data_IF_643117388371
#
_entry.id   IF_643117388371
#
_cell.length_a   1.000
_cell.length_b   1.000
_cell.length_c   1.000
_cell.angle_alpha   90.00
_cell.angle_beta   90.00
_cell.angle_gamma   90.00
#
_symmetry.space_group_name_H-M   'P 1'
#
loop_
_entity.id
_entity.type
_entity.pdbx_description
1 polymer ?
#
# COMPACT_ATOMS: atom_id res chain seq x y z
N UNK A 1 6.80 -10.77 27.81
CA UNK A 1 7.64 -9.75 28.63
C UNK A 1 6.93 -8.79 28.48
N UNK A 2 6.64 -8.15 29.74
CA UNK A 2 6.17 -6.75 30.01
C UNK A 2 6.57 -5.65 29.10
N UNK A 3 6.01 -5.00 28.36
CA UNK A 3 6.36 -3.83 27.29
C UNK A 3 6.79 -3.00 28.39
N UNK A 4 7.63 -2.52 27.80
CA UNK A 4 8.72 -0.91 28.62
C UNK A 4 7.86 0.07 28.35
N UNK A 5 8.12 0.84 28.93
CA UNK A 5 7.09 2.44 28.80
C UNK A 5 7.40 3.14 27.41
N UNK A 6 8.61 2.88 26.77
CA UNK A 6 8.73 3.90 25.20
C UNK A 6 7.78 3.25 24.55
N UNK A 7 6.64 2.55 24.73
CA UNK A 7 5.49 2.40 23.57
C UNK A 7 4.42 3.69 23.64
N UNK A 8 4.51 4.58 24.65
CA UNK A 8 3.31 5.50 24.70
C UNK A 8 3.36 6.58 23.55
N UNK A 9 4.50 6.95 22.44
CA UNK A 9 4.35 8.44 22.19
C UNK A 9 3.59 8.43 20.96
N UNK A 10 3.27 9.24 20.97
CA UNK A 10 1.89 9.21 19.97
C UNK A 10 2.54 9.54 18.82
N UNK A 11 1.92 9.01 17.51
CA UNK A 11 2.66 8.57 16.26
C UNK A 11 2.60 10.25 15.65
N UNK A 12 3.70 10.47 14.47
CA UNK A 12 3.52 11.71 13.80
C UNK A 12 2.43 12.32 13.52
N UNK A 13 1.13 11.47 13.04
CA UNK A 13 -0.04 12.01 12.21
C UNK A 13 -1.10 11.62 13.66
N UNK A 14 -1.15 11.73 14.73
CA UNK A 14 -1.56 11.85 16.17
C UNK A 14 -2.69 12.68 15.74
N UNK A 15 -3.28 12.98 16.10
CA UNK A 15 -4.84 14.29 16.07
C UNK A 15 -5.16 14.65 14.68
N UNK A 16 -4.84 13.85 13.63
CA UNK A 16 -5.50 13.49 12.38
C UNK A 16 -6.36 12.81 12.15
N UNK A 17 -7.67 13.06 11.90
CA UNK A 17 -9.04 12.19 11.48
C UNK A 17 -9.34 11.85 10.18
N UNK A 18 -8.77 10.59 9.40
CA UNK A 18 -9.15 10.31 8.01
C UNK A 18 -10.65 9.73 8.10
N UNK A 19 -10.96 9.93 7.19
CA UNK A 19 -12.22 8.85 6.62
C UNK A 19 -12.06 8.66 5.52
N UNK A 20 -12.34 6.87 5.39
CA UNK A 20 -11.58 6.28 4.65
C UNK A 20 -13.01 5.55 4.08
N UNK A 21 -13.84 6.40 3.05
CA UNK A 21 -14.94 5.81 2.19
C UNK A 21 -14.90 5.05 0.83
N UNK A 22 -13.46 4.78 0.86
CA UNK A 22 -13.60 4.12 -0.11
C UNK A 22 -13.23 2.42 -0.29
N UNK A 23 -12.86 2.10 -1.53
CA UNK A 23 -13.14 0.89 -1.30
C UNK A 23 -11.89 -0.26 -2.27
N UNK A 24 -11.72 -1.19 -1.72
CA UNK A 24 -11.19 -2.04 -2.30
C UNK A 24 -9.46 -1.99 -2.38
N UNK A 25 -8.99 -1.40 -2.92
CA UNK A 25 -6.84 -1.33 -2.68
C UNK A 25 -6.22 0.27 -3.28
N UNK A 26 -6.80 0.94 -4.01
CA UNK A 26 -6.01 2.37 -3.55
C UNK A 26 -6.11 3.04 -2.69
N UNK A 27 -7.79 3.34 -2.48
CA UNK A 27 -7.58 4.63 -1.10
C UNK A 27 -8.08 3.99 0.02
N UNK A 28 -8.23 2.55 0.32
CA UNK A 28 -7.93 1.54 1.27
C UNK A 28 -6.03 2.36 1.98
N UNK A 29 -4.99 1.64 0.33
CA UNK A 29 -4.16 1.76 0.87
C UNK A 29 -3.49 3.58 1.00
N UNK A 30 -3.82 3.76 0.97
CA UNK A 30 -3.64 5.40 1.19
C UNK A 30 -3.95 5.70 2.79
N UNK A 31 -5.29 5.38 2.98
CA UNK A 31 -5.86 5.10 4.77
C UNK A 31 -5.13 4.93 5.51
N UNK A 32 -4.38 3.42 5.00
CA UNK A 32 -3.76 2.78 5.99
C UNK A 32 -2.12 3.17 5.78
N UNK A 33 -1.78 3.71 5.25
CA UNK A 33 -0.56 4.40 5.51
C UNK A 33 -0.49 5.43 6.40
N UNK A 34 -1.47 6.21 6.52
CA UNK A 34 -1.73 7.24 7.26
C UNK A 34 -2.17 6.77 8.61
N UNK A 35 -2.82 5.55 8.79
CA UNK A 35 -3.43 5.13 9.98
C UNK A 35 -1.93 4.26 10.66
N UNK A 36 -0.93 3.56 9.74
CA UNK A 36 -0.04 3.13 10.76
C UNK A 36 1.07 3.97 11.17
N UNK A 37 1.03 5.50 10.93
CA UNK A 37 1.93 6.77 11.39
C UNK A 37 1.11 7.25 12.52
N UNK A 38 -0.06 6.56 12.66
CA UNK A 38 -1.11 7.23 14.15
C UNK A 38 -1.72 8.25 14.02
N UNK A 39 -2.68 8.09 12.50
CA UNK A 39 -3.63 8.98 12.59
C UNK A 39 -4.64 8.40 12.34
N UNK A 40 -6.13 8.85 13.22
CA UNK A 40 -7.45 7.96 13.66
C UNK A 40 -8.21 7.78 12.07
N UNK A 41 -7.95 6.70 11.65
CA UNK A 41 -8.53 6.22 10.53
C UNK A 41 -9.99 5.65 10.50
N UNK A 42 -10.91 6.44 10.28
CA UNK A 42 -12.01 5.62 10.41
C UNK A 42 -12.90 5.10 8.89
N UNK A 43 -12.78 3.80 8.50
CA UNK A 43 -13.01 3.34 7.64
C UNK A 43 -14.53 3.31 7.53
N UNK A 44 -15.47 3.61 6.55
CA UNK A 44 -16.64 3.82 6.56
C UNK A 44 -17.11 2.71 5.49
N UNK A 45 -17.47 1.49 5.45
CA UNK A 45 -18.36 0.68 4.61
C UNK A 45 -19.87 0.37 4.23
N UNK A 46 -20.05 0.00 3.15
CA UNK A 46 -21.34 -0.39 3.09
C UNK A 46 -22.01 -1.25 3.95
N UNK A 47 -23.00 -2.00 4.61
CA UNK A 47 -23.31 -2.67 5.72
C UNK A 47 -23.27 -4.16 5.12
N UNK A 48 -23.08 -4.36 4.33
CA UNK A 48 -22.67 -5.69 3.41
C UNK A 48 -20.92 -6.22 3.27
N UNK A 49 -20.45 -5.27 3.65
CA UNK A 49 -18.77 -5.17 4.42
C UNK A 49 -18.15 -4.50 2.57
N UNK A 50 -16.74 -3.56 2.84
CA UNK A 50 -16.42 -3.76 1.48
C UNK A 50 -15.88 -5.19 0.25
N UNK A 51 -15.89 -5.41 -0.36
CA UNK A 51 -15.43 -6.19 -1.52
C UNK A 51 -14.34 -6.84 -1.18
N UNK A 52 -13.48 -6.06 -0.36
CA UNK A 52 -11.90 -6.71 0.33
C UNK A 52 -12.02 -7.93 1.06
N UNK A 53 -13.15 -8.06 1.60
CA UNK A 53 -13.34 -9.27 2.71
C UNK A 53 -13.63 -10.42 2.36
N UNK A 54 -13.81 -10.56 0.64
CA UNK A 54 -14.56 -11.62 0.12
C UNK A 54 -13.03 -11.99 -0.93
N UNK A 55 -11.63 -11.25 -0.87
CA UNK A 55 -11.17 -11.07 -2.01
C UNK A 55 -9.88 -12.11 -1.18
N UNK A 56 -9.09 -13.11 -2.25
CA UNK A 56 -7.88 -13.35 -2.62
C UNK A 56 -7.93 -14.12 -1.53
N UNK A 57 -6.64 -14.91 -0.62
CA UNK A 57 -6.73 -15.97 0.37
C UNK A 57 -7.12 -15.55 1.49
N UNK A 58 -7.95 -16.69 1.79
CA UNK A 58 -8.59 -16.61 3.23
C UNK A 58 -8.24 -17.50 4.37
N UNK A 59 -8.89 -17.25 5.43
CA UNK A 59 -8.49 -18.27 6.71
C UNK A 59 -9.67 -18.04 7.21
N UNK A 60 -10.11 -19.52 7.53
CA UNK A 60 -11.60 -19.40 8.32
C UNK A 60 -12.50 -18.24 7.97
N UNK A 61 -13.20 -17.93 6.80
CA UNK A 61 -13.82 -16.86 6.03
C UNK A 61 -13.30 -15.19 6.20
N UNK A 62 -12.18 -15.02 6.70
CA UNK A 62 -11.43 -14.01 7.26
C UNK A 62 -10.16 -13.94 5.87
N UNK A 63 -10.25 -13.22 4.96
CA UNK A 63 -9.78 -12.29 3.95
C UNK A 63 -8.18 -11.79 4.58
N UNK A 64 -7.14 -12.71 4.07
CA UNK A 64 -5.58 -12.05 4.52
C UNK A 64 -5.58 -10.91 3.94
N UNK A 65 -6.50 -10.63 2.76
CA UNK A 65 -6.02 -9.34 2.18
C UNK A 65 -6.55 -7.89 3.13
N UNK A 66 -7.72 -8.10 3.52
CA UNK A 66 -8.66 -7.18 4.45
C UNK A 66 -7.62 -7.29 5.96
N UNK A 67 -7.51 -8.64 6.40
CA UNK A 67 -6.76 -8.45 7.38
C UNK A 67 -5.61 -7.15 7.44
N UNK A 68 -4.57 -7.69 6.46
CA UNK A 68 -3.29 -6.83 6.16
C UNK A 68 -3.70 -5.44 5.74
N UNK A 69 -4.27 -4.70 4.99
CA UNK A 69 -4.82 -3.92 4.06
C UNK A 69 -5.42 -2.73 5.02
N UNK A 70 -5.99 -3.45 6.10
CA UNK A 70 -7.30 -2.10 6.94
C UNK A 70 -7.21 -2.34 8.28
N UNK A 71 -5.38 -2.80 8.44
CA UNK A 71 -5.03 -2.74 9.91
C UNK A 71 -5.14 -1.02 10.23
N UNK A 72 -4.99 -1.25 11.67
CA UNK A 72 -5.35 0.15 12.00
C UNK A 72 -6.19 0.89 11.86
N UNK A 73 -7.04 0.57 11.32
CA UNK A 73 -8.52 1.78 10.84
C UNK A 73 -9.60 1.30 12.24
N UNK A 74 -10.76 1.77 12.03
CA UNK A 74 -11.64 1.78 12.86
C UNK A 74 -12.87 1.33 11.89
N UNK A 75 -13.43 0.21 11.89
CA UNK A 75 -14.75 0.11 10.63
C UNK A 75 -15.89 0.39 11.61
N UNK A 76 -16.67 1.17 10.34
CA UNK A 76 -18.38 1.83 10.74
C UNK A 76 -19.24 0.91 9.57
N UNK A 77 -20.37 0.59 9.34
CA UNK A 77 -21.08 0.70 7.79
C UNK A 77 -22.11 1.43 7.76
N UNK A 78 -22.03 1.84 7.37
CA UNK A 78 -23.43 3.30 6.52
C UNK A 78 -24.00 2.56 4.91
N UNK A 79 -25.09 2.63 4.87
CA UNK A 79 -25.51 3.02 3.08
C UNK A 79 -25.84 4.24 3.01
N UNK A 80 -24.67 4.73 2.16
CA UNK A 80 -24.35 6.09 1.97
C UNK A 80 -25.93 6.30 0.48
N UNK A 81 -26.87 4.90 0.18
CA UNK A 81 -28.04 5.52 -0.37
C UNK A 81 -29.07 6.18 0.38
N UNK A 82 -28.94 5.78 1.63
CA UNK A 82 -30.12 6.19 2.84
C UNK A 82 -30.02 7.87 3.30
N UNK A 83 -30.79 8.52 3.63
CA UNK A 83 -30.47 10.16 4.27
C UNK A 83 -30.21 10.05 5.17
N UNK A 84 -30.45 8.86 6.02
CA UNK A 84 -29.60 8.87 7.27
C UNK A 84 -28.26 8.17 7.28
N UNK A 85 -27.95 7.36 6.68
CA UNK A 85 -26.18 7.71 6.28
C UNK A 85 -25.56 8.58 5.70
N UNK A 86 -26.37 9.09 5.07
CA UNK A 86 -25.32 10.30 4.71
C UNK A 86 -25.47 11.32 5.23
N UNK A 87 -26.68 11.63 6.30
CA UNK A 87 -26.16 12.71 7.69
C UNK A 87 -25.74 12.09 7.92
N UNK A 88 -25.27 11.21 8.99
CA UNK A 88 -24.17 10.38 9.68
C UNK A 88 -22.95 10.48 8.71
N UNK A 89 -22.46 9.85 7.95
CA UNK A 89 -21.33 10.75 6.66
C UNK A 89 -21.22 12.01 6.56
N UNK A 90 -21.82 13.01 6.70
CA UNK A 90 -21.91 14.52 6.78
C UNK A 90 -21.19 14.94 8.22
N UNK A 91 -21.36 14.11 9.27
CA UNK A 91 -21.58 14.79 10.89
C UNK A 91 -20.11 14.05 10.61
N UNK A 92 -19.95 12.92 10.66
CA UNK A 92 -18.30 12.26 10.56
C UNK A 92 -17.21 13.38 9.53
N UNK A 93 -17.61 13.55 8.70
CA UNK A 93 -16.58 14.42 7.48
C UNK A 93 -16.64 15.81 8.19
N UNK A 94 -17.49 16.62 8.98
CA UNK A 94 -17.51 17.76 9.54
C UNK A 94 -15.89 17.65 10.60
N UNK A 95 -16.09 16.65 11.50
CA UNK A 95 -14.92 16.35 11.73
C UNK A 95 -13.25 15.77 11.57
N UNK A 96 -12.95 15.83 10.37
CA UNK A 96 -11.83 15.19 9.82
C UNK A 96 -11.23 15.99 9.06
N UNK A 97 -9.95 15.55 9.09
CA UNK A 97 -8.94 16.28 8.63
C UNK A 97 -9.09 15.97 6.69
N UNK A 98 -9.19 14.67 6.31
CA UNK A 98 -9.27 14.53 5.41
C UNK A 98 -10.38 12.88 5.02
N UNK A 99 -10.97 13.43 3.84
CA UNK A 99 -11.50 12.18 3.58
C UNK A 99 -11.34 11.13 2.23
N UNK A 100 -10.96 10.44 2.36
CA UNK A 100 -10.60 9.73 1.10
C UNK A 100 -12.00 8.77 0.22
N UNK A 101 -11.92 8.92 -1.00
CA UNK A 101 -12.85 8.02 -1.62
C UNK A 101 -12.79 7.65 -3.12
N UNK A 102 -13.62 6.84 -3.71
CA UNK A 102 -13.33 6.08 -5.08
C UNK A 102 -14.53 5.84 -5.27
N UNK A 103 -15.68 6.45 -5.40
CA UNK A 103 -16.79 6.57 -6.14
C UNK A 103 -16.32 7.30 -7.61
N UNK A 104 -17.63 6.67 -8.39
CA UNK A 104 -17.60 7.44 -9.63
C UNK A 104 -18.01 8.78 -9.41
N UNK A 105 -17.05 9.39 -10.60
CA UNK A 105 -17.41 11.16 -10.38
C UNK A 105 -19.15 11.41 -10.69
N UNK A 106 -19.08 12.65 -9.49
CA UNK A 106 -20.83 12.84 -9.49
C UNK A 106 -21.53 12.28 -8.33
N UNK A 107 -20.74 10.77 -7.92
CA UNK A 107 -21.83 9.71 -7.11
C UNK A 107 -21.55 10.49 -5.56
N UNK A 108 -20.84 10.90 -5.21
CA UNK A 108 -20.82 11.44 -3.46
C UNK A 108 -21.89 13.01 -3.88
N UNK A 109 -22.06 14.12 -5.01
CA UNK A 109 -22.17 15.22 -5.28
C UNK A 109 -23.74 14.52 -4.95
N UNK A 110 -24.83 13.55 -5.90
CA UNK A 110 -25.73 13.27 -5.73
C UNK A 110 -26.18 13.03 -4.66
N UNK A 111 -25.56 12.40 -3.80
CA UNK A 111 -26.01 12.14 -2.33
C UNK A 111 -25.97 13.58 -1.38
N UNK A 112 -25.37 14.78 -2.17
CA UNK A 112 -25.43 16.05 -1.57
C UNK A 112 -23.85 15.92 -0.10
N UNK A 113 -23.07 14.79 -0.64
CA UNK A 113 -21.80 14.72 0.28
C UNK A 113 -20.77 14.92 -0.61
N UNK A 114 -20.86 15.38 -1.44
CA UNK A 114 -19.30 16.04 -2.71
C UNK A 114 -18.35 17.01 -2.16
N UNK A 115 -17.38 17.11 -2.29
CA UNK A 115 -16.41 18.38 -1.86
C UNK A 115 -16.94 19.57 -1.44
N UNK A 116 -17.67 19.94 -2.17
CA UNK A 116 -18.15 21.14 -2.22
C UNK A 116 -19.67 21.41 -0.65
N UNK A 117 -19.81 20.85 -0.50
CA UNK A 117 -20.91 20.38 0.60
C UNK A 117 -20.41 20.05 1.43
N UNK A 118 -19.25 18.91 1.49
CA UNK A 118 -18.45 18.85 2.85
C UNK A 118 -17.61 20.16 3.17
N UNK A 119 -16.86 21.04 2.38
CA UNK A 119 -16.21 21.75 2.63
C UNK A 119 -16.54 23.10 2.56
N UNK A 120 -18.10 23.43 3.21
CA UNK A 120 -19.35 24.41 2.76
C UNK A 120 -18.91 23.75 4.84
N UNK A 121 -19.32 23.46 5.52
CA UNK A 121 -19.33 22.81 6.54
C UNK A 121 -17.81 22.62 7.46
N UNK A 122 -17.20 22.35 6.98
CA UNK A 122 -15.94 21.95 7.55
C UNK A 122 -14.43 22.65 5.99
N UNK A 123 -14.53 23.72 6.52
CA UNK A 123 -13.83 24.77 5.04
C UNK A 123 -11.90 23.89 5.31
N UNK A 124 -11.53 23.39 5.94
CA UNK A 124 -10.20 22.52 6.28
C UNK A 124 -9.88 21.34 5.94
N UNK A 125 -11.34 20.35 5.24
CA UNK A 125 -10.99 19.49 4.91
C UNK A 125 -10.64 19.36 3.81
N UNK A 126 -9.48 18.17 3.64
CA UNK A 126 -9.12 17.78 2.05
C UNK A 126 -9.40 16.38 1.79
N UNK A 127 -9.99 15.99 0.39
CA UNK A 127 -10.65 15.36 -0.13
C UNK A 127 -9.77 14.82 -0.89
N UNK A 128 -9.56 13.32 -0.78
CA UNK A 128 -8.95 12.56 -1.89
C UNK A 128 -9.46 11.84 -2.72
N UNK A 129 -9.77 12.16 -3.92
CA UNK A 129 -10.93 11.37 -5.27
C UNK A 129 -9.68 10.52 -5.73
N UNK A 130 -10.20 9.46 -5.86
CA UNK A 130 -9.23 8.29 -6.39
C UNK A 130 -10.05 7.75 -7.59
N UNK A 131 -9.98 8.09 -9.07
CA UNK A 131 -10.82 7.22 -10.16
C UNK A 131 -10.00 6.28 -10.78
N UNK A 132 -10.56 5.81 -11.56
CA UNK A 132 -9.74 5.25 -12.95
C UNK A 132 -9.15 6.43 -13.68
N UNK A 133 -9.81 7.39 -14.23
CA UNK A 133 -9.37 8.37 -15.35
C UNK A 133 -9.62 10.10 -14.78
N UNK A 134 -9.56 9.89 -13.41
CA UNK A 134 -9.85 11.36 -13.08
C UNK A 134 -11.38 11.35 -12.83
N UNK A 135 -11.62 13.33 -11.74
CA UNK A 135 -12.54 13.95 -12.27
C UNK A 135 -13.08 14.40 -13.48
N UNK A 136 -11.78 14.90 -14.13
CA UNK A 136 -12.27 15.18 -15.32
C UNK A 136 -11.47 14.55 -16.68
N UNK A 137 -12.24 15.06 -18.21
CA UNK A 137 -11.98 14.21 -19.18
C UNK A 137 -12.43 13.53 -19.72
N UNK A 138 -12.59 13.39 -20.98
CA UNK A 138 -13.48 12.18 -21.57
C UNK A 138 -13.96 11.29 -21.26
N UNK A 139 -13.42 10.60 -20.62
CA UNK A 139 -13.14 9.55 -19.84
C UNK A 139 -13.53 8.80 -18.42
N UNK A 140 -13.77 10.30 -17.65
CA UNK A 140 -14.02 10.26 -16.59
C UNK A 140 -15.01 9.51 -15.88
N UNK A 141 -16.18 9.04 -16.48
CA UNK A 141 -17.16 8.26 -16.51
C UNK A 141 -17.56 6.77 -17.01
N UNK A 142 -16.12 6.31 -17.41
CA UNK A 142 -15.87 5.15 -17.89
C UNK A 142 -15.42 4.56 -16.80
N UNK A 143 -15.65 2.96 -16.48
CA UNK A 143 -15.42 1.91 -15.57
C UNK A 143 -13.93 1.57 -15.56
N UNK A 144 -12.81 1.32 -14.77
CA UNK A 144 -11.72 0.91 -14.58
C UNK A 144 -11.32 0.95 -13.21
N UNK A 145 -10.17 -0.08 -13.34
CA UNK A 145 -9.69 -0.14 -11.55
C UNK A 145 -7.94 -0.38 -12.31
N UNK A 146 -7.26 -0.79 -11.40
CA UNK A 146 -5.46 -1.14 -11.49
C UNK A 146 -5.15 -1.10 -12.60
N UNK A 147 -5.94 -2.52 -13.35
CA UNK A 147 -5.35 -3.80 -14.56
C UNK A 147 -5.64 -2.66 -15.41
N UNK A 148 -6.59 -1.55 -15.83
CA UNK A 148 -6.31 -0.95 -17.01
C UNK A 148 -5.90 0.64 -16.90
N UNK A 149 -5.54 0.86 -15.86
CA UNK A 149 -4.50 1.60 -15.31
C UNK A 149 -3.17 1.51 -16.02
N UNK A 150 -2.64 0.22 -15.71
CA UNK A 150 -1.19 -0.79 -15.79
C UNK A 150 -1.18 -0.89 -17.41
N UNK A 151 -2.70 -1.17 -18.31
CA UNK A 151 -2.17 -1.62 -19.33
C UNK A 151 -2.16 0.10 -20.33
N UNK A 152 -3.04 0.92 -20.01
CA UNK A 152 -3.15 2.74 -20.47
C UNK A 152 -1.68 3.30 -19.86
N UNK A 153 -1.09 2.99 -18.61
CA UNK A 153 0.00 4.26 -18.47
C UNK A 153 1.09 3.66 -19.90
N UNK A 154 0.97 2.71 -20.54
CA UNK A 154 2.04 1.96 -21.15
C UNK A 154 3.27 0.88 -20.05
N UNK A 155 2.60 0.72 -18.80
CA UNK A 155 3.58 -0.41 -18.19
C UNK A 155 3.70 -1.70 -18.84
N UNK A 156 2.22 -2.61 -19.13
CA UNK A 156 2.06 -3.53 -19.81
C UNK A 156 2.65 -3.71 -21.01
N UNK A 157 2.93 -2.41 -21.71
CA UNK A 157 3.53 -2.58 -23.11
C UNK A 157 5.23 -3.17 -23.14
N UNK A 158 6.00 -2.38 -22.00
CA UNK A 158 7.59 -2.44 -21.43
C UNK A 158 7.23 -3.48 -20.72
N UNK A 159 6.53 -4.25 -19.82
CA UNK A 159 7.24 -5.58 -19.14
C UNK A 159 6.71 -6.56 -20.14
N UNK A 160 7.56 -7.68 -19.55
CA UNK A 160 7.60 -8.99 -20.30
C UNK A 160 8.87 -9.42 -21.21
N UNK A 161 8.81 -10.34 -21.36
CA UNK A 161 9.59 -11.03 -22.90
C UNK A 161 9.52 -10.29 -24.03
N UNK A 162 10.91 -10.09 -24.40
CA UNK A 162 10.79 -9.75 -26.35
C UNK A 162 9.90 -10.51 -27.08
N UNK A 163 9.75 -11.78 -26.99
CA UNK A 163 9.31 -12.56 -27.58
C UNK A 163 7.39 -12.94 -27.39
N UNK A 164 7.25 -12.65 -25.85
CA UNK A 164 5.87 -12.81 -24.94
C UNK A 164 5.23 -11.54 -25.43
N UNK A 165 3.70 -11.77 -24.80
CA UNK A 165 2.44 -11.13 -24.31
C UNK A 165 3.11 -9.97 -23.55
N UNK A 166 2.40 -8.62 -23.92
CA UNK A 166 2.38 -7.78 -22.94
C UNK A 166 2.16 -8.60 -21.17
N UNK A 167 2.68 -8.14 -19.97
CA UNK A 167 2.70 -8.89 -18.57
C UNK A 167 2.54 -7.64 -17.98
N UNK A 168 0.93 -8.07 -17.25
CA UNK A 168 0.66 -7.06 -15.94
C UNK A 168 1.58 -7.86 -14.86
N UNK A 169 1.54 -7.34 -13.72
CA UNK A 169 2.17 -7.68 -12.30
C UNK A 169 1.14 -8.59 -11.35
N UNK A 170 1.13 -9.60 -11.09
CA UNK A 170 0.04 -10.81 -10.43
C UNK A 170 0.08 -10.22 -9.10
N UNK A 171 -0.23 -8.76 -9.00
CA UNK A 171 -0.91 -7.83 -7.54
C UNK A 171 -1.28 -6.70 -7.99
N UNK A 172 -2.09 -5.86 -7.35
CA UNK A 172 -2.52 -4.54 -7.55
C UNK A 172 -1.42 -3.25 -8.23
N UNK A 173 -0.48 -3.59 -8.55
CA UNK A 173 0.60 -2.58 -8.22
C UNK A 173 -0.11 -0.81 -8.81
N UNK A 174 -0.74 -1.01 -9.71
CA UNK A 174 -1.33 0.59 -10.09
C UNK A 174 -1.96 1.21 -9.22
N UNK A 175 -3.34 0.48 -8.24
CA UNK A 175 -3.44 0.93 -7.11
C UNK A 175 -2.65 1.03 -5.81
N UNK A 176 -1.39 0.34 -5.58
CA UNK A 176 -0.53 0.30 -4.13
C UNK A 176 0.12 1.86 -4.88
N UNK A 177 0.62 2.05 -6.11
CA UNK A 177 1.28 3.00 -6.47
C UNK A 177 0.16 4.25 -6.22
N UNK A 178 -0.75 4.51 -6.57
CA UNK A 178 -1.73 5.11 -6.12
C UNK A 178 -2.20 5.81 -4.90
N UNK A 179 -2.16 4.51 -4.19
CA UNK A 179 -2.53 4.57 -2.78
C UNK A 179 -1.22 5.45 -1.98
N UNK A 180 -0.16 5.59 -2.46
CA UNK A 180 1.27 6.37 -2.43
C UNK A 180 1.36 7.43 -2.39
N UNK A 181 0.64 7.18 -3.51
CA UNK A 181 0.55 9.33 -3.80
C UNK A 181 -0.58 9.84 -3.32
N UNK A 182 -1.67 9.01 -3.00
CA UNK A 182 -3.48 9.65 -2.16
C UNK A 182 -2.24 10.05 -1.06
N UNK A 183 -1.81 9.27 -0.31
CA UNK A 183 -1.37 9.16 0.97
C UNK A 183 -0.37 10.90 1.15
N UNK A 184 0.51 10.48 0.02
CA UNK A 184 1.72 12.05 -0.10
C UNK A 184 1.01 13.27 -0.64
N UNK A 185 -0.07 13.11 -1.67
CA UNK A 185 -0.91 14.04 -2.01
C UNK A 185 -1.50 15.02 -0.78
N UNK A 186 -2.14 13.53 0.12
CA UNK A 186 -3.15 14.22 1.39
C UNK A 186 -2.30 15.29 2.52
N UNK A 187 -0.98 14.60 2.69
CA UNK A 187 -0.16 14.86 3.01
C UNK A 187 0.75 16.68 2.56
N UNK A 188 0.60 16.60 1.53
CA UNK A 188 0.97 17.77 0.84
C UNK A 188 -0.37 19.38 1.10
N UNK A 189 -0.91 18.96 0.73
CA UNK A 189 -2.24 19.25 1.06
C UNK A 189 -2.34 19.81 2.60
N UNK A 190 -2.41 19.00 3.18
CA UNK A 190 -2.71 19.77 5.04
C UNK A 190 -1.43 20.47 5.09
N UNK A 191 -0.12 20.05 4.59
CA UNK A 191 0.94 21.08 4.85
C UNK A 191 0.39 22.60 4.25
N UNK A 192 -0.08 22.24 3.25
CA UNK A 192 -0.40 24.28 2.78
C UNK A 192 -1.33 24.59 3.29
N UNK A 193 -2.61 23.72 3.94
CA UNK A 193 -3.37 24.02 5.15
C UNK A 193 -3.23 24.58 6.26
N UNK A 194 -2.20 24.12 6.64
CA UNK A 194 -1.92 24.24 8.14
C UNK A 194 -0.35 25.63 7.98
N UNK A 195 0.65 25.78 6.94
CA UNK A 195 1.10 27.00 6.96
C UNK A 195 0.18 28.19 6.30
N UNK A 196 -0.91 28.29 6.01
CA UNK A 196 -1.80 29.10 5.22
C UNK A 196 -2.16 29.85 6.89
N UNK A 197 -2.51 31.06 7.01
CA UNK A 197 -3.57 32.15 8.15
C UNK A 197 -5.17 31.82 7.18
N UNK A 198 -5.89 30.93 8.15
CA UNK A 198 -7.18 30.73 7.93
C UNK A 198 -6.62 29.23 6.77
N UNK A 199 -6.05 28.94 6.84
CA UNK A 199 -5.67 27.77 5.90
C UNK A 199 -6.93 26.99 5.27
N UNK A 200 -7.38 26.63 4.40
CA UNK A 200 -8.74 25.84 3.44
C UNK A 200 -7.75 24.51 3.29
N UNK A 201 -9.01 23.91 3.24
CA UNK A 201 -8.13 22.06 2.46
C UNK A 201 -8.49 22.24 1.18
N UNK A 202 -8.71 21.11 0.36
CA UNK A 202 -8.73 21.25 -1.08
C UNK A 202 -9.27 19.94 -1.82
N UNK A 203 -9.75 19.83 -2.89
CA UNK A 203 -10.08 18.39 -3.48
C UNK A 203 -8.98 18.18 -4.42
N UNK A 204 -8.54 16.53 -4.59
CA UNK A 204 -7.52 16.01 -5.22
C UNK A 204 -7.68 15.42 -6.07
N UNK A 205 -7.92 15.64 -7.12
CA UNK A 205 -7.97 14.63 -8.52
C UNK A 205 -7.14 13.63 -8.68
N UNK A 206 -7.16 12.35 -8.55
CA UNK A 206 -6.13 11.07 -8.15
C UNK A 206 -6.89 9.99 -9.43
N UNK A 207 -5.96 9.96 -10.46
CA UNK A 207 -6.38 9.04 -11.53
C UNK A 207 -5.59 7.84 -11.13
N UNK A 208 -6.17 6.59 -11.65
CA UNK A 208 -4.82 5.11 -10.91
C UNK A 208 -3.86 5.19 -11.89
N UNK A 209 -3.88 5.96 -13.16
CA UNK A 209 -3.27 5.56 -14.45
C UNK A 209 -1.77 6.72 -14.55
N UNK A 210 -2.28 8.15 -14.14
CA UNK A 210 -1.02 9.03 -13.89
C UNK A 210 0.33 8.54 -13.10
N UNK A 211 0.21 7.97 -11.76
CA UNK A 211 1.22 7.57 -10.89
C UNK A 211 1.71 6.75 -11.70
N UNK A 212 1.39 5.87 -12.27
CA UNK A 212 2.23 4.57 -13.18
C UNK A 212 2.33 5.01 -14.11
N UNK A 213 1.98 5.89 -14.70
CA UNK A 213 2.42 6.68 -15.74
C UNK A 213 3.90 7.40 -15.36
N UNK A 214 3.39 8.41 -14.68
CA UNK A 214 4.94 9.01 -13.75
C UNK A 214 6.17 8.44 -13.49
N UNK A 215 5.84 7.02 -12.79
CA UNK A 215 7.07 5.88 -12.79
C UNK A 215 7.89 5.77 -14.07
N UNK A 216 7.02 5.32 -15.09
CA UNK A 216 8.04 5.04 -16.05
C UNK A 216 8.80 5.67 -16.96
N UNK A 217 9.17 7.14 -16.17
CA UNK A 217 10.31 7.71 -16.74
C UNK A 217 10.09 8.50 -17.95
N UNK A 218 11.15 8.30 -18.87
CA UNK A 218 11.39 9.59 -20.16
C UNK A 218 10.55 8.40 -21.23
N UNK A 219 9.24 7.75 -20.88
CA UNK A 219 8.99 6.71 -22.33
C UNK A 219 8.51 7.64 -23.21
N UNK A 220 7.68 8.57 -22.80
CA UNK A 220 7.14 9.88 -23.38
C UNK A 220 8.03 10.77 -24.01
N UNK A 221 9.26 11.11 -23.21
CA UNK A 221 10.12 11.61 -23.92
C UNK A 221 11.28 11.22 -25.50
N UNK A 222 11.42 9.97 -24.82
CA UNK A 222 11.94 8.95 -25.80
C UNK A 222 11.11 9.14 -27.02
N UNK A 223 10.07 8.52 -26.72
CA UNK A 223 9.13 8.83 -28.28
C UNK A 223 8.98 10.11 -28.78
N UNK A 224 9.07 11.26 -28.21
CA UNK A 224 8.92 13.13 -28.71
C UNK A 224 10.35 13.05 -29.11
N UNK A 225 11.01 12.93 -28.28
CA UNK A 225 12.51 13.19 -29.04
C UNK A 225 13.44 12.78 -29.99
N UNK A 226 13.06 11.25 -29.86
CA UNK A 226 13.84 10.11 -30.65
C UNK A 226 12.85 9.49 -31.75
N UNK A 227 11.37 9.50 -31.56
CA UNK A 227 10.63 8.81 -32.12
C UNK A 227 10.78 7.02 -31.90
N UNK A 228 10.78 6.84 -30.87
CA UNK A 228 11.41 5.56 -30.63
C UNK A 228 10.36 5.35 -29.49
N UNK A 229 9.47 3.96 -29.62
CA UNK A 229 9.32 3.20 -28.31
C UNK A 229 9.58 1.89 -27.90
N UNK A 230 9.99 2.14 -26.50
CA UNK A 230 10.41 0.97 -25.95
C UNK A 230 9.67 -0.19 -26.37
N UNK A 231 10.56 -1.57 -26.71
CA UNK A 231 9.71 -2.36 -26.56
C UNK A 231 10.12 -3.28 -25.11
N UNK A 232 9.77 -4.66 -24.95
CA UNK A 232 9.56 -5.49 -24.23
C UNK A 232 11.41 -5.92 -23.94
N UNK A 233 11.82 -6.34 -22.68
CA UNK A 233 13.14 -6.56 -22.80
C UNK A 233 13.68 -7.58 -21.68
N UNK A 234 12.13 -8.48 -20.92
CA UNK A 234 12.79 -9.15 -20.15
C UNK A 234 12.96 -8.57 -18.93
N UNK A 235 14.10 -9.36 -18.43
CA UNK A 235 14.72 -8.65 -17.28
C UNK A 235 16.13 -7.77 -17.24
N UNK A 236 16.48 -7.34 -18.76
CA UNK A 236 17.54 -6.39 -19.15
C UNK A 236 16.68 -4.95 -19.13
N UNK A 237 17.59 -4.18 -18.96
CA UNK A 237 17.16 -2.82 -18.83
C UNK A 237 17.92 -2.15 -20.05
N UNK A 238 17.06 -1.77 -21.04
CA UNK A 238 17.60 -0.47 -22.11
C UNK A 238 18.37 0.38 -22.37
N UNK A 239 18.91 0.59 -20.96
CA UNK A 239 19.67 1.78 -20.50
C UNK A 239 20.79 1.59 -19.71
N UNK A 240 20.95 0.28 -19.50
CA UNK A 240 22.30 0.01 -18.77
C UNK A 240 22.46 -1.66 -19.07
N UNK A 241 24.04 -2.37 -18.52
CA UNK A 241 24.32 -3.78 -18.73
C UNK A 241 25.56 -3.46 -17.97
N UNK A 242 25.91 -4.82 -17.36
CA UNK A 242 25.05 -5.89 -17.00
C UNK A 242 23.74 -5.94 -15.83
N UNK A 243 22.44 -6.34 -16.65
CA UNK A 243 21.68 -6.88 -15.46
C UNK A 243 20.65 -6.96 -15.91
N UNK A 244 20.66 -8.54 -15.27
CA UNK A 244 19.84 -9.96 -15.64
C UNK A 244 19.65 -10.47 -14.73
N UNK A 245 18.59 -11.48 -14.58
CA UNK A 245 18.74 -12.60 -14.45
C UNK A 245 19.16 -13.99 -14.87
N UNK A 246 19.88 -14.85 -13.61
CA UNK A 246 20.84 -16.21 -14.43
C UNK A 246 20.46 -17.19 -13.76
N UNK A 247 20.20 -18.40 -13.82
CA UNK A 247 19.89 -19.59 -12.74
C UNK A 247 21.49 -20.37 -12.90
N UNK A 248 21.57 -20.32 -11.48
CA UNK A 248 22.30 -21.23 -10.79
C UNK A 248 22.31 -22.99 -11.31
N UNK A 249 23.48 -23.66 -10.99
CA UNK A 249 23.56 -24.85 -11.80
C UNK A 249 21.91 -25.96 -10.73
N UNK A 250 22.03 -25.48 -9.46
CA UNK A 250 21.10 -26.06 -8.19
C UNK A 250 19.65 -25.14 -8.57
N UNK A 251 19.07 -24.34 -9.80
CA UNK A 251 17.70 -24.06 -10.17
C UNK A 251 17.81 -22.73 -9.61
N UNK A 252 18.34 -22.30 -8.32
CA UNK A 252 18.26 -20.88 -7.97
C UNK A 252 18.53 -20.04 -8.93
N UNK A 253 17.68 -18.73 -9.41
CA UNK A 253 17.39 -17.52 -10.38
C UNK A 253 18.14 -16.39 -8.97
N UNK A 254 19.27 -15.91 -9.62
CA UNK A 254 20.09 -14.93 -9.09
C UNK A 254 20.23 -13.91 -9.93
N UNK A 255 19.51 -12.68 -9.30
CA UNK A 255 19.84 -11.03 -10.04
C UNK A 255 21.37 -10.55 -10.09
N UNK A 256 21.46 -9.80 -11.13
CA UNK A 256 23.13 -9.04 -11.19
C UNK A 256 22.62 -7.79 -11.32
N UNK A 257 23.21 -6.91 -10.54
CA UNK A 257 22.86 -5.65 -11.07
C UNK A 257 24.70 -4.59 -11.36
N UNK A 258 25.05 -4.78 -12.26
CA UNK A 258 26.73 -4.47 -12.52
C UNK A 258 26.44 -2.88 -13.48
N UNK A 259 25.36 -2.41 -13.29
CA UNK A 259 25.74 -1.08 -13.91
C UNK A 259 26.48 -0.01 -13.85
N UNK A 260 27.00 -0.09 -12.72
CA UNK A 260 28.14 1.35 -12.60
C UNK A 260 29.73 0.28 -13.35
N UNK A 261 30.71 1.32 -14.00
CA UNK A 261 31.62 1.18 -14.31
C UNK A 261 32.43 -0.17 -13.24
N UNK A 262 32.78 0.58 -12.54
CA UNK A 262 33.75 -0.14 -11.26
C UNK A 262 33.14 -1.88 -10.64
N UNK A 263 31.67 -2.09 -11.06
CA UNK A 263 30.86 -3.23 -10.40
C UNK A 263 31.07 -3.93 -11.92
N UNK A 264 30.84 -3.56 -13.08
CA UNK A 264 30.79 -4.31 -14.12
C UNK A 264 32.40 -4.93 -14.14
N UNK A 265 33.35 -4.05 -14.13
CA UNK A 265 34.92 -4.40 -14.10
C UNK A 265 35.38 -5.14 -13.70
N UNK A 266 34.60 -5.37 -12.00
CA UNK A 266 34.50 -6.29 -10.68
C UNK A 266 34.16 -7.85 -11.27
N UNK A 267 32.71 -7.39 -12.00
CA UNK A 267 31.85 -8.82 -12.17
C UNK A 267 32.82 -9.43 -13.10
N UNK A 268 33.62 -8.72 -14.04
CA UNK A 268 34.28 -9.52 -15.09
C UNK A 268 35.37 -10.46 -14.81
N UNK A 269 36.10 -9.44 -14.10
CA UNK A 269 37.02 -10.31 -12.76
C UNK A 269 36.53 -11.07 -11.83
N UNK A 270 35.70 -11.26 -11.49
CA UNK A 270 34.61 -12.05 -10.87
C UNK A 270 34.58 -13.40 -11.77
N UNK A 271 34.59 -13.63 -12.67
CA UNK A 271 33.58 -14.23 -13.42
C UNK A 271 35.57 -15.12 -14.03
N UNK A 272 36.45 -14.70 -14.51
CA UNK A 272 37.65 -14.88 -15.20
C UNK A 272 37.65 -14.25 -16.77
N UNK A 273 36.61 -13.38 -16.93
CA UNK A 273 36.70 -12.91 -18.24
C UNK A 273 37.23 -11.06 -17.90
N UNK A 274 38.29 -10.82 -17.46
CA UNK A 274 39.41 -9.74 -17.39
C UNK A 274 39.37 -9.29 -18.56
N UNK A 275 39.57 -10.12 -20.19
CA UNK A 275 39.94 -10.00 -21.39
C UNK A 275 39.11 -8.21 -22.03
N UNK A 276 37.43 -8.71 -21.86
CA UNK A 276 36.69 -7.40 -21.66
C UNK A 276 36.86 -5.94 -21.17
N UNK A 277 37.53 -6.14 -19.81
CA UNK A 277 37.63 -4.77 -18.92
C UNK A 277 38.72 -4.11 -20.06
N UNK A 278 39.79 -4.85 -21.18
CA UNK A 278 40.79 -3.90 -22.07
C UNK A 278 40.05 -3.14 -23.16
N UNK A 279 39.15 -4.33 -23.63
CA UNK A 279 37.59 -3.73 -24.62
C UNK A 279 37.41 -2.17 -24.41
N UNK A 280 37.79 -1.57 -25.89
CA UNK A 280 37.53 -0.26 -25.91
C UNK A 280 35.78 0.02 -25.28
N UNK A 281 34.84 -1.05 -25.78
CA UNK A 281 33.76 -1.16 -25.78
C UNK A 281 33.04 -1.03 -24.29
N UNK A 282 33.52 -1.40 -23.40
CA UNK A 282 33.55 -2.16 -22.57
C UNK A 282 33.94 -0.90 -21.51
N UNK A 283 33.98 0.48 -22.06
CA UNK A 283 34.42 1.51 -21.66
C UNK A 283 32.92 2.19 -20.54
N UNK A 284 32.27 2.22 -21.15
CA UNK A 284 30.93 2.81 -20.99
C UNK A 284 29.57 2.01 -21.13
N UNK A 285 28.28 2.22 -20.74
CA UNK A 285 27.40 2.04 -20.50
C UNK A 285 27.01 1.18 -21.96
N UNK A 286 26.86 2.28 -23.08
CA UNK A 286 26.63 2.49 -24.69
C UNK A 286 26.61 1.27 -24.80
N UNK A 287 28.57 1.32 -25.03
CA UNK A 287 29.33 -0.18 -25.29
C UNK A 287 28.55 -1.53 -25.09
N UNK A 288 28.82 -1.71 -23.70
CA UNK A 288 28.52 -2.81 -23.18
C UNK A 288 26.56 -2.95 -23.27
N UNK A 289 25.93 -2.06 -24.04
CA UNK A 289 24.65 -2.58 -24.14
C UNK A 289 25.17 -2.98 -25.46
N UNK A 290 25.29 -2.58 -26.53
CA UNK A 290 25.84 -3.16 -27.64
C UNK A 290 26.14 -4.53 -27.94
N UNK A 291 26.92 -5.48 -26.92
CA UNK A 291 27.42 -6.31 -26.47
C UNK A 291 26.39 -7.01 -25.37
N UNK A 292 25.50 -6.74 -24.92
CA UNK A 292 24.82 -6.65 -24.38
C UNK A 292 24.80 -8.97 -24.16
N UNK A 293 24.12 -9.54 -25.06
CA UNK A 293 24.27 -10.74 -25.38
C UNK A 293 25.47 -11.58 -24.93
N UNK A 294 26.57 -11.09 -26.13
CA UNK A 294 27.92 -11.55 -25.25
C UNK A 294 28.37 -11.75 -23.90
N UNK A 295 27.56 -10.38 -23.18
CA UNK A 295 27.78 -10.48 -21.50
C UNK A 295 27.12 -11.46 -20.93
N UNK A 296 26.01 -11.42 -21.04
CA UNK A 296 24.60 -11.76 -20.58
C UNK A 296 25.25 -13.76 -21.06
N UNK A 297 25.64 -14.25 -21.98
CA UNK A 297 26.14 -15.87 -22.29
C UNK A 297 27.48 -16.08 -21.47
N UNK A 298 28.18 -15.22 -21.30
CA UNK A 298 29.53 -15.43 -20.50
C UNK A 298 29.10 -15.69 -18.59
N UNK A 299 28.41 -14.37 -18.46
CA UNK A 299 28.08 -14.37 -17.09
C UNK A 299 26.74 -15.37 -16.93
N UNK A 300 25.95 -15.78 -17.65
CA UNK A 300 25.36 -16.87 -17.36
C UNK A 300 25.62 -18.34 -17.09
N UNK A 301 26.91 -18.68 -18.17
CA UNK A 301 27.59 -19.48 -18.07
C UNK A 301 28.37 -19.84 -17.04
N UNK A 302 29.19 -18.72 -16.42
CA UNK A 302 29.80 -18.83 -15.08
C UNK A 302 28.72 -19.51 -13.94
N UNK A 303 27.57 -18.72 -13.64
CA UNK A 303 26.55 -18.59 -12.95
C UNK A 303 26.34 -20.07 -12.90
N UNK A 304 25.27 -20.41 -13.96
CA UNK A 304 24.76 -21.78 -14.55
C UNK A 304 25.52 -23.14 -14.42
N UNK A 305 27.13 -23.13 -13.68
CA UNK A 305 28.22 -23.65 -13.83
C UNK A 305 28.31 -24.06 -11.61
N UNK A 306 27.58 -23.00 -11.63
CA UNK A 306 27.96 -23.37 -9.96
C UNK A 306 26.53 -23.07 -8.79
N UNK A 307 26.70 -23.56 -7.92
CA UNK A 307 25.75 -23.51 -7.03
C UNK A 307 25.52 -22.12 -6.29
N UNK A 308 24.00 -21.83 -5.93
CA UNK A 308 23.67 -20.18 -5.55
C UNK A 308 24.76 -19.48 -4.46
N UNK A 309 24.61 -20.24 -3.54
CA UNK A 309 25.84 -20.23 -2.54
C UNK A 309 27.20 -20.06 -3.10
N UNK A 310 27.76 -20.79 -3.27
CA UNK A 310 29.01 -20.03 -4.27
C UNK A 310 29.34 -18.89 -5.16
N UNK A 311 27.91 -18.78 -5.85
CA UNK A 311 27.89 -17.70 -6.68
C UNK A 311 27.96 -16.09 -5.67
N UNK A 312 26.71 -16.01 -4.82
CA UNK A 312 27.03 -15.62 -3.35
C UNK A 312 28.00 -15.09 -2.52
N UNK A 313 28.84 -16.05 -2.34
CA UNK A 313 30.18 -15.72 -2.04
C UNK A 313 31.15 -14.94 -3.04
N UNK A 314 31.67 -15.48 -4.22
CA UNK A 314 32.34 -14.67 -5.14
C UNK A 314 31.64 -13.02 -5.22
N UNK A 315 30.51 -13.20 -5.04
CA UNK A 315 30.12 -11.80 -5.45
C UNK A 315 30.58 -11.06 -4.26
N UNK A 316 30.35 -11.55 -3.36
CA UNK A 316 30.90 -10.88 -1.78
C UNK A 316 32.22 -10.40 -1.84
N UNK A 317 32.87 -11.66 -2.39
CA UNK A 317 34.27 -11.05 -2.04
C UNK A 317 34.49 -10.35 -3.10
N UNK A 318 34.15 -10.28 -4.28
CA UNK A 318 34.72 -9.02 -5.12
C UNK A 318 34.10 -8.10 -5.46
N UNK A 319 32.98 -7.88 -4.06
CA UNK A 319 32.22 -6.70 -4.44
C UNK A 319 31.27 -6.57 -5.29
N UNK A 320 30.46 -7.21 -5.68
CA UNK A 320 29.42 -7.23 -6.95
C UNK A 320 28.23 -7.27 -6.54
N UNK A 321 27.20 -6.77 -6.68
CA UNK A 321 25.49 -7.03 -6.24
C UNK A 321 24.96 -7.42 -7.10
N UNK A 322 24.87 -9.19 -6.90
CA UNK A 322 24.07 -10.33 -6.61
C UNK A 322 23.40 -10.74 -5.50
N UNK A 323 22.09 -11.15 -5.86
CA UNK A 323 21.47 -11.76 -5.32
C UNK A 323 20.21 -12.94 -5.27
N UNK A 324 19.61 -13.84 -5.09
CA UNK A 324 18.90 -14.65 -5.02
C UNK A 324 17.47 -14.25 -5.29
N UNK A 325 16.87 -14.12 -5.98
CA UNK A 325 15.42 -13.92 -6.07
C UNK A 325 14.42 -15.22 -5.10
N UNK A 326 14.24 -14.27 -4.33
CA UNK A 326 13.35 -14.33 -3.09
C UNK A 326 11.69 -15.43 -3.02
N UNK A 327 11.31 -16.10 -2.20
CA UNK A 327 9.90 -16.32 -1.58
C UNK A 327 10.06 -16.23 -0.98
N UNK A 328 8.33 -16.48 -0.30
CA UNK A 328 7.78 -15.56 1.05
C UNK A 328 9.16 -16.49 2.32
N UNK A 329 9.07 -18.36 1.58
CA UNK A 329 9.47 -18.49 2.62
C UNK A 329 10.97 -18.22 3.05
N UNK A 330 12.13 -17.83 1.69
CA UNK A 330 12.94 -17.30 1.73
C UNK A 330 13.12 -15.90 2.72
N UNK A 331 12.29 -15.10 2.48
CA UNK A 331 12.16 -13.90 3.60
C UNK A 331 11.70 -14.36 4.95
N UNK A 332 10.73 -15.42 5.34
CA UNK A 332 10.65 -15.75 6.86
C UNK A 332 11.90 -16.11 7.58
N UNK A 333 12.69 -16.44 6.84
CA UNK A 333 14.17 -17.15 7.46
C UNK A 333 15.45 -16.01 7.54
N UNK A 334 15.65 -15.30 6.57
CA UNK A 334 16.32 -14.49 6.15
C UNK A 334 16.61 -13.74 7.28
N UNK A 335 18.00 -13.76 7.26
CA UNK A 335 18.82 -12.37 8.94
C UNK A 335 18.77 -11.14 8.33
N UNK A 336 18.68 -10.72 7.10
CA UNK A 336 18.89 -8.95 7.47
C UNK A 336 16.98 -8.70 7.26
N UNK A 337 16.30 -9.44 7.05
CA UNK A 337 15.06 -8.94 7.41
C UNK A 337 14.40 -9.31 8.97
N UNK A 338 15.47 -10.73 9.31
CA UNK A 338 14.92 -10.46 10.75
C UNK A 338 15.28 -9.44 11.57
N UNK A 339 17.02 -9.04 11.48
CA UNK A 339 17.51 -8.07 12.06
C UNK A 339 16.76 -6.49 11.48
N UNK A 340 16.28 -6.72 10.60
CA UNK A 340 15.45 -4.77 10.28
C UNK A 340 14.21 -5.09 10.86
N UNK A 341 13.66 -6.30 11.49
CA UNK A 341 12.72 -5.86 12.18
C UNK A 341 11.40 -5.70 10.50
N UNK A 342 11.52 -6.55 9.65
CA UNK A 342 10.27 -6.36 8.19
C UNK A 342 9.72 -6.66 8.24
N UNK A 343 9.11 -7.39 9.07
CA UNK A 343 7.80 -7.72 9.07
C UNK A 343 7.33 -8.49 10.73
N UNK A 344 6.39 -8.33 11.55
CA UNK A 344 6.38 -8.47 12.84
C UNK A 344 5.35 -9.35 12.70
N UNK A 345 4.68 -10.17 14.03
CA UNK A 345 3.50 -10.62 14.70
C UNK A 345 2.75 -9.65 15.32
N UNK A 346 1.50 -10.07 14.72
CA UNK A 346 0.25 -9.31 15.98
C UNK A 346 -1.40 -10.04 15.21
N UNK A 347 -1.63 -9.81 17.01
CA UNK A 347 -2.59 -10.95 16.82
C UNK A 347 -4.16 -10.61 16.27
N UNK A 348 -4.90 -11.32 16.16
CA UNK A 348 -5.89 -10.61 15.13
C UNK A 348 -7.16 -10.77 16.50
N UNK A 349 -8.64 -10.28 15.74
CA UNK A 349 -9.47 -10.05 16.63
C UNK A 349 -9.76 -11.27 17.41
N UNK A 350 -9.40 -12.56 16.96
CA UNK A 350 -9.79 -13.94 17.59
C UNK A 350 -8.47 -14.18 18.23
N UNK A 351 -7.65 -13.55 18.54
CA UNK A 351 -6.50 -13.89 19.23
C UNK A 351 -5.33 -14.95 18.69
N UNK A 352 -5.62 -15.23 16.89
CA UNK A 352 -4.60 -15.68 16.01
C UNK A 352 -2.95 -14.88 15.63
N UNK A 353 -2.33 -15.48 16.06
CA UNK A 353 -0.82 -14.38 15.53
C UNK A 353 -0.92 -14.49 14.12
N UNK A 354 -0.56 -13.53 13.73
CA UNK A 354 -0.51 -13.40 12.14
C UNK A 354 1.07 -12.55 11.63
N UNK A 355 1.84 -13.14 11.06
CA UNK A 355 2.82 -12.38 10.43
C UNK A 355 2.50 -11.56 9.67
N UNK A 356 2.76 -10.41 9.65
CA UNK A 356 2.39 -8.98 8.78
C UNK A 356 3.82 -8.22 8.49
N UNK A 357 3.98 -7.36 7.15
CA UNK A 357 4.84 -6.43 6.81
C UNK A 357 4.91 -5.69 7.84
N UNK A 358 5.86 -4.74 8.13
CA UNK A 358 6.04 -4.13 9.58
C UNK A 358 6.04 -2.55 8.33
N UNK A 359 5.37 -2.06 9.54
CA UNK A 359 5.77 -0.29 8.79
C UNK A 359 6.40 0.61 8.17
N UNK A 360 6.44 1.06 6.96
CA UNK A 360 7.60 1.16 6.39
C UNK A 360 7.10 3.03 5.81
N UNK A 361 8.55 3.94 5.66
CA UNK A 361 9.70 3.65 6.34
C UNK A 361 9.64 3.66 7.79
N UNK A 362 11.22 2.95 8.33
CA UNK A 362 11.23 3.80 10.31
C UNK A 362 11.61 4.86 9.98
N UNK A 363 10.89 5.94 10.77
CA UNK A 363 10.99 6.63 11.66
C UNK A 363 11.95 6.86 12.73
N UNK A 364 13.00 7.32 12.81
CA UNK A 364 13.92 7.39 14.18
C UNK A 364 13.20 8.34 15.68
N UNK A 365 12.40 9.23 15.47
CA UNK A 365 11.78 9.55 16.31
C UNK A 365 10.19 8.96 16.71
N UNK A 366 9.80 8.78 15.45
CA UNK A 366 8.44 8.49 15.32
C UNK A 366 7.76 7.62 14.90
N UNK A 367 8.20 6.12 15.08
CA UNK A 367 8.17 4.64 14.11
C UNK A 367 6.81 4.54 14.16
N UNK A 368 6.61 4.21 12.96
CA UNK A 368 5.15 3.68 12.55
C UNK A 368 4.75 2.52 13.49
N UNK A 369 3.59 2.16 13.51
CA UNK A 369 3.29 0.92 14.55
C UNK A 369 1.82 0.29 13.83
N UNK A 370 1.85 -1.17 13.83
CA UNK A 370 0.65 -1.85 14.19
C UNK A 370 -0.52 -1.77 15.63
N UNK A 371 -1.25 -1.43 15.73
CA UNK A 371 -1.73 -1.44 16.78
C UNK A 371 -2.79 -2.62 16.65
N UNK A 372 -3.59 -2.98 16.07
CA UNK A 372 -4.48 -4.06 15.90
C UNK A 372 -4.64 -4.21 14.15
N UNK A 373 -5.37 -5.21 13.70
CA UNK A 373 -5.61 -5.76 12.20
C UNK A 373 -6.79 -5.53 11.70
N UNK A 374 -7.00 -5.50 10.53
CA UNK A 374 -8.37 -5.32 9.72
C UNK A 374 -9.61 -5.95 10.87
N UNK A 375 -10.49 -5.09 11.52
CA UNK A 375 -11.43 -5.69 12.19
C UNK A 375 -12.89 -6.17 11.47
N UNK A 376 -13.74 -7.06 12.43
CA UNK A 376 -14.75 -7.36 11.96
C UNK A 376 -15.59 -6.02 11.48
N UNK A 377 -16.37 -6.66 10.27
CA UNK A 377 -17.66 -5.50 9.73
C UNK A 377 -18.14 -4.68 10.74
N UNK A 378 -18.62 -3.48 10.93
CA UNK A 378 -19.51 -2.37 11.42
C UNK A 378 -18.59 -3.31 13.40
N UNK A 379 -17.54 -3.07 13.73
CA UNK A 379 -16.83 -3.32 14.96
C UNK A 379 -17.05 -2.48 15.78
N UNK A 380 -16.92 -0.55 15.35
CA UNK A 380 -16.65 0.26 16.11
C UNK A 380 -18.06 1.07 15.79
N UNK A 381 -19.42 0.64 14.99
CA UNK A 381 -20.49 1.54 14.91
C UNK A 381 -21.02 1.84 15.94
N UNK A 382 -20.75 1.50 17.42
CA UNK A 382 -21.48 1.88 18.05
C UNK A 382 -20.57 3.25 18.94
N UNK A 383 -19.36 2.63 18.87
CA UNK A 383 -18.20 3.68 19.21
C UNK A 383 -18.40 4.72 18.61
N UNK A 384 -18.26 5.01 16.86
CA UNK A 384 -17.96 6.21 16.35
C UNK A 384 -19.68 6.68 16.31
N UNK A 385 -20.62 5.98 16.34
CA UNK A 385 -22.28 6.69 16.29
C UNK A 385 -22.19 7.39 16.92
N UNK A 386 -22.13 6.88 18.05
CA UNK A 386 -23.71 7.10 19.20
C UNK A 386 -22.00 7.79 19.85
N UNK A 387 -21.06 7.07 20.72
CA UNK A 387 -20.23 7.78 21.34
C UNK A 387 -19.69 8.82 20.78
N UNK A 388 -18.96 9.35 19.95
CA UNK A 388 -18.47 10.32 18.85
C UNK A 388 -19.31 11.33 18.96
N UNK A 389 -20.27 11.09 17.52
CA UNK A 389 -21.11 11.56 16.93
C UNK A 389 -22.47 12.06 17.61
N UNK A 390 -22.53 11.13 18.49
CA UNK A 390 -23.62 11.46 19.42
C UNK A 390 -25.56 11.06 18.94
N UNK A 391 -25.39 9.95 18.07
CA UNK A 391 -26.75 9.46 17.63
C UNK A 391 -27.22 8.31 19.10
N UNK A 392 -28.24 8.23 18.77
CA UNK A 392 -28.96 7.62 20.18
C UNK A 392 -28.66 5.51 19.87
N UNK A 393 -28.53 5.10 20.75
CA UNK A 393 -28.79 3.47 21.08
C UNK A 393 -30.42 3.31 20.12
N UNK A 394 -31.34 3.81 20.20
CA UNK A 394 -32.57 3.56 19.46
C UNK A 394 -32.52 4.21 17.96
N UNK A 395 -31.41 5.19 17.60
CA UNK A 395 -31.05 5.42 16.14
C UNK A 395 -30.58 4.09 15.74
N UNK A 396 -29.59 3.61 16.25
CA UNK A 396 -28.61 2.46 16.11
C UNK A 396 -29.38 1.52 15.66
N UNK A 397 -29.62 0.69 16.77
CA UNK A 397 -31.41 -0.03 16.37
C UNK A 397 -31.69 -0.11 14.99
N UNK A 398 -32.45 1.09 15.26
CA UNK A 398 -33.55 1.40 14.02
C UNK A 398 -32.79 1.08 12.88
N UNK A 399 -31.53 1.96 12.81
CA UNK A 399 -30.59 1.49 11.35
C UNK A 399 -30.08 0.19 11.36
N UNK A 400 -29.82 -0.53 11.76
CA UNK A 400 -29.64 -2.09 11.91
C UNK A 400 -31.11 -2.58 11.44
N UNK A 401 -31.78 -2.39 12.00
CA UNK A 401 -33.57 -3.11 10.89
C UNK A 401 -33.43 -2.95 10.00
N UNK A 402 -33.46 -1.27 9.63
CA UNK A 402 -33.62 -1.06 7.78
C UNK A 402 -32.15 -1.22 7.62
N UNK A 403 -31.45 -1.99 7.79
CA UNK A 403 -30.01 -2.40 6.77
C UNK A 403 -28.90 -1.18 6.68
N UNK A 404 -29.39 -0.13 7.13
CA UNK A 404 -28.40 1.05 7.07
C UNK A 404 -27.01 0.99 7.88
N UNK A 405 -26.85 0.41 8.84
CA UNK A 405 -25.83 0.04 8.92
C UNK A 405 -25.88 -1.91 9.33
N UNK A 406 -24.59 -2.64 9.69
CA UNK A 406 -24.58 -3.54 10.24
C UNK A 406 -25.14 -4.25 10.93
N UNK A 407 -25.97 -5.00 11.18
CA UNK A 407 -25.96 -5.64 12.93
C UNK A 407 -24.78 -5.79 13.57
N UNK A 408 -24.87 -5.59 15.12
CA UNK A 408 -23.77 -5.83 15.80
C UNK A 408 -23.10 -7.59 15.63
N UNK A 409 -21.45 -7.56 15.63
CA UNK A 409 -21.82 -8.91 15.79
C UNK A 409 -22.18 -9.28 16.92
N UNK A 410 -22.34 -11.27 16.79
CA UNK A 410 -22.88 -12.08 17.38
C UNK A 410 -21.48 -11.92 18.74
N UNK A 411 -21.62 -12.34 19.88
CA UNK A 411 -20.62 -11.91 20.81
C UNK A 411 -19.86 -10.78 21.48
N UNK A 412 -20.32 -8.89 21.13
CA UNK A 412 -20.03 -8.00 21.59
C UNK A 412 -20.79 -7.81 22.85
N UNK A 413 -21.08 -9.02 23.73
CA UNK A 413 -21.13 -8.73 25.14
C UNK A 413 -20.90 -7.17 26.13
N UNK A 414 -21.71 -6.39 26.35
CA UNK A 414 -21.53 -5.56 27.30
C UNK A 414 -20.40 -6.17 28.25
N UNK A 415 -19.31 -5.04 28.30
CA UNK A 415 -18.42 -5.39 29.67
C UNK A 415 -19.20 -4.53 30.71
N UNK A 416 -19.68 -5.43 31.59
CA UNK A 416 -20.53 -4.82 32.67
C UNK A 416 -19.42 -4.43 33.65
N UNK A 417 -19.90 -3.26 34.26
CA UNK A 417 -18.94 -2.85 35.26
C UNK A 417 -18.39 -3.73 36.06
N UNK A 418 -17.66 -3.95 36.73
CA UNK A 418 -17.68 -4.54 37.99
C UNK A 418 -18.50 -4.88 38.90
N UNK A 419 -19.43 -5.65 39.46
CA UNK A 419 -20.20 -5.29 40.56
C UNK A 419 -19.07 -5.22 42.00
N UNK A 420 -19.34 -4.10 42.31
CA UNK A 420 -18.45 -3.95 44.27
C UNK A 420 -19.31 -5.40 45.01
N UNK A 421 -18.50 -5.77 45.13
CA UNK A 421 -18.63 -6.99 45.74
C UNK A 421 -18.47 -6.41 47.46
N UNK A 422 -19.64 -6.25 48.01
CA UNK A 422 -19.65 -5.87 49.37
C UNK A 422 -19.16 -6.93 49.70
N UNK A 423 -18.15 -6.19 50.48
CA UNK A 423 -17.51 -6.99 52.04
C UNK A 423 -18.98 -6.80 53.09
N UNK A 424 -19.05 -8.30 54.06
CA UNK A 424 -19.62 -8.32 55.01
C UNK A 424 -19.18 -8.05 56.29
N UNK A 425 -19.60 -7.14 56.78
CA UNK A 425 -18.65 -6.28 58.51
C UNK A 425 -19.74 -8.12 59.34
N UNK A 426 -19.44 -7.95 59.85
CA UNK A 426 -19.62 -9.23 61.03
C UNK A 426 -18.23 -9.68 61.86
N UNK A 427 -18.30 -9.36 62.63
CA UNK A 427 -18.30 -9.11 64.11
C UNK A 427 -17.77 -10.51 65.27
N UNK A 428 -17.00 -10.19 65.89
CA UNK A 428 -16.70 -10.80 67.07
C UNK A 428 -16.70 -12.45 66.89
N UNK A 429 -16.01 -13.42 67.64
CA UNK A 429 -15.50 -14.12 68.95
C UNK A 429 -13.73 -14.60 68.81
#
# INVERSE_FOLDING_TARGET
MKGTTEDARPGPLAGLRVIDASTLFAGPIAATMLADFGADVIKVEHPKGDGQRNMGWQRDDTSLMWTVLNRNKRCVTLDLHAAEGQDAFRRLAATADIVIENFRPGTLEKWGIGYEQLAAENPGLVMVRVTAFGQTGPWRDRPGFGTIAEAMSGFAHINGHPDGPPTLPPFALGDAITGIFGACSAMIALRHRDATPGGRGQSIDLSIYEPVFWLLGPQLTLFDQLGEVQGRTGNRAPFTSPRNLYESADGRWIAISASAQSIAERLMRMIGEEKYVDEPWFADHVGRLAHIDELDDVIGAWIGSRGWEEVLAASEEHQVAAFPVYTAADIAVDEQYLARESFTTVEDDQGVPVQVQNVVPKLSETPGRHRWLGPAIGAHNREVLVDELGFSETDLARWAEKGIVAAAPDGAAETGEPEESGVPSGAEA
#
